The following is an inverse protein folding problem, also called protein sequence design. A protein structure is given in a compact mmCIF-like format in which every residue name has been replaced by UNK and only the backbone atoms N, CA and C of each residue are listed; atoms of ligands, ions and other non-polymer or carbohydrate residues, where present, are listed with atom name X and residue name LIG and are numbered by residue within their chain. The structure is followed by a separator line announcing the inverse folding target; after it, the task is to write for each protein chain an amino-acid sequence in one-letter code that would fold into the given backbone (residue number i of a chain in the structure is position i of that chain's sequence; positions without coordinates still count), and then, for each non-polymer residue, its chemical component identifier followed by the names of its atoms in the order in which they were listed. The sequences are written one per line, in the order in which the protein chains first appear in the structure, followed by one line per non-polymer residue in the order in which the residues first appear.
data_IF_654831388611
#
_entry.id   IF_654831388611
#
_cell.length_a   1.000
_cell.length_b   1.000
_cell.length_c   1.000
_cell.angle_alpha   90.00
_cell.angle_beta   90.00
_cell.angle_gamma   90.00
#
_symmetry.space_group_name_H-M   'P 1'
#
loop_
_entity.id
_entity.type
_entity.pdbx_description
1 polymer ?
#
# COMPACT_ATOMS: atom_id res chain seq x y z
N UNK A 1 -4.27 -1.12 -3.94
CA UNK A 1 -4.29 -1.91 -5.52
C UNK A 1 -2.66 -1.52 -5.47
N UNK A 2 -1.78 -2.41 -6.17
CA UNK A 2 -0.57 -2.25 -6.65
C UNK A 2 -0.97 -3.35 -8.26
N UNK A 3 -0.79 -2.58 -8.84
CA UNK A 3 -1.59 -2.66 -10.49
C UNK A 3 0.40 -3.17 -11.12
N UNK A 4 0.15 -3.81 -11.29
CA UNK A 4 1.87 -4.40 -12.34
C UNK A 4 1.31 -5.12 -13.93
N UNK A 5 1.92 -4.58 -14.71
CA UNK A 5 1.43 -4.46 -15.87
C UNK A 5 2.84 -5.93 -16.41
N UNK A 6 1.47 -6.98 -16.91
CA UNK A 6 2.82 -8.54 -17.10
C UNK A 6 1.99 -9.19 -18.31
N UNK A 7 1.67 -8.58 -19.38
CA UNK A 7 1.30 -8.80 -20.63
C UNK A 7 1.57 -10.61 -21.05
N UNK A 8 0.61 -11.21 -21.30
CA UNK A 8 0.88 -12.73 -21.50
C UNK A 8 0.79 -13.13 -23.43
N UNK A 9 2.41 -12.27 -23.93
CA UNK A 9 2.25 -11.92 -25.16
C UNK A 9 2.66 -13.25 -25.76
N UNK A 10 2.13 -14.79 -24.99
CA UNK A 10 2.66 -16.03 -25.47
C UNK A 10 0.82 -16.94 -26.14
N UNK A 11 -0.07 -15.71 -25.14
CA UNK A 11 -0.94 -16.48 -25.14
C UNK A 11 -1.75 -16.60 -26.58
N UNK A 12 -3.00 -17.10 -26.94
CA UNK A 12 -3.51 -16.94 -28.22
C UNK A 12 -4.62 -15.78 -28.37
N UNK A 13 -5.37 -14.88 -27.25
CA UNK A 13 -6.18 -14.22 -27.31
C UNK A 13 -4.73 -12.87 -27.51
N UNK A 14 -3.82 -12.94 -26.98
CA UNK A 14 -2.98 -11.22 -27.48
C UNK A 14 -2.30 -11.33 -28.75
N UNK A 15 -1.92 -12.91 -28.73
CA UNK A 15 -1.55 -12.86 -30.53
C UNK A 15 -2.49 -13.10 -31.62
N UNK A 16 -3.73 -12.97 -31.30
CA UNK A 16 -5.14 -12.76 -31.92
C UNK A 16 -4.63 -10.76 -32.12
N UNK A 17 -5.00 -10.35 -31.13
CA UNK A 17 -4.81 -8.57 -31.36
C UNK A 17 -5.77 -8.28 -31.80
N UNK A 18 -7.30 -9.05 -31.17
CA UNK A 18 -8.46 -8.61 -31.56
C UNK A 18 -8.97 -7.07 -30.61
N UNK A 19 -9.57 -6.42 -30.81
CA UNK A 19 -9.84 -5.30 -29.95
C UNK A 19 -11.61 -5.28 -29.64
N UNK A 20 -11.62 -4.78 -28.14
CA UNK A 20 -13.14 -4.28 -28.16
C UNK A 20 -13.42 -2.81 -27.66
N UNK A 21 -14.47 -2.61 -28.09
CA UNK A 21 -15.15 -1.11 -27.22
C UNK A 21 -15.66 -1.82 -25.84
N UNK A 22 -14.92 -1.53 -24.83
CA UNK A 22 -15.36 -1.59 -23.27
C UNK A 22 -16.75 -0.88 -23.40
N UNK A 23 -17.15 -2.06 -22.90
CA UNK A 23 -19.15 -1.46 -22.13
C UNK A 23 -18.94 -1.63 -21.41
N UNK A 24 -18.33 -2.68 -20.51
CA UNK A 24 -18.58 -3.07 -19.12
C UNK A 24 -17.55 -4.11 -18.57
N UNK A 25 -16.88 -3.98 -17.09
CA UNK A 25 -16.63 -4.97 -16.18
C UNK A 25 -17.26 -6.48 -15.53
N UNK A 26 -16.56 -7.32 -16.29
CA UNK A 26 -16.36 -9.07 -15.60
C UNK A 26 -15.66 -9.29 -14.52
N UNK A 27 -16.57 -9.73 -13.46
CA UNK A 27 -15.85 -10.14 -12.03
C UNK A 27 -15.76 -11.71 -11.89
N UNK A 28 -14.62 -12.29 -12.04
CA UNK A 28 -14.51 -13.83 -11.82
C UNK A 28 -13.89 -14.21 -10.38
N UNK A 29 -13.45 -15.79 -10.58
CA UNK A 29 -12.58 -16.36 -9.48
C UNK A 29 -12.56 -17.59 -9.89
N UNK A 30 -10.58 -17.94 -9.76
CA UNK A 30 -10.21 -18.98 -10.39
C UNK A 30 -11.01 -20.34 -10.45
N UNK A 31 -11.83 -20.70 -9.74
CA UNK A 31 -12.34 -21.72 -9.49
C UNK A 31 -11.61 -22.89 -8.83
N UNK A 32 -10.62 -22.72 -8.56
CA UNK A 32 -9.49 -23.70 -7.62
C UNK A 32 -9.00 -23.27 -7.05
N UNK A 33 -8.25 -23.79 -5.61
CA UNK A 33 -7.85 -23.23 -4.16
C UNK A 33 -6.21 -22.87 -4.61
N UNK A 34 -6.30 -21.74 -5.63
CA UNK A 34 -4.72 -21.62 -6.26
C UNK A 34 -4.71 -20.08 -5.71
N UNK A 35 -4.14 -20.08 -4.36
CA UNK A 35 -4.53 -18.30 -4.02
C UNK A 35 -3.36 -17.28 -4.34
N UNK A 36 -2.20 -18.03 -5.66
CA UNK A 36 -1.52 -17.29 -6.48
C UNK A 36 -1.52 -17.53 -7.76
N UNK A 37 -1.19 -15.79 -8.40
CA UNK A 37 -1.59 -15.89 -9.85
C UNK A 37 -0.68 -16.24 -10.85
N UNK A 38 0.52 -16.61 -10.65
CA UNK A 38 1.77 -17.08 -10.85
C UNK A 38 1.45 -18.12 -11.44
N UNK A 39 1.22 -19.18 -10.68
CA UNK A 39 0.58 -20.47 -11.52
C UNK A 39 -0.49 -20.21 -12.97
N UNK A 40 -1.82 -19.31 -12.89
CA UNK A 40 -2.31 -18.69 -14.04
C UNK A 40 -1.30 -18.26 -15.39
N UNK A 41 -0.35 -17.71 -14.35
CA UNK A 41 0.02 -16.51 -16.04
C UNK A 41 1.08 -17.63 -16.42
N UNK A 42 1.64 -18.69 -15.88
CA UNK A 42 2.49 -19.69 -16.57
C UNK A 42 1.90 -20.69 -17.37
N UNK A 43 0.49 -21.39 -16.94
CA UNK A 43 -0.18 -21.69 -17.39
C UNK A 43 -1.23 -20.92 -19.07
N UNK A 44 -1.51 -19.75 -18.81
CA UNK A 44 -2.40 -19.03 -19.84
C UNK A 44 -1.08 -18.58 -20.93
N UNK A 45 0.20 -18.42 -20.54
CA UNK A 45 0.91 -17.90 -21.33
C UNK A 45 1.38 -19.02 -22.65
N UNK A 46 0.68 -19.89 -23.29
CA UNK A 46 1.18 -20.15 -24.35
C UNK A 46 -0.03 -20.00 -24.97
N UNK A 47 0.43 -20.73 -26.12
CA UNK A 47 -0.39 -20.44 -28.12
C UNK A 47 -1.61 -21.07 -27.65
N UNK A 48 -1.95 -22.32 -27.09
CA UNK A 48 -2.93 -23.68 -27.26
C UNK A 48 -3.60 -22.59 -25.65
N UNK A 49 -3.28 -22.42 -25.16
CA UNK A 49 -4.44 -21.68 -23.38
C UNK A 49 -6.01 -21.45 -24.74
N UNK A 50 -6.90 -22.22 -23.53
CA UNK A 50 -7.89 -21.64 -24.05
C UNK A 50 -9.08 -20.48 -22.83
N UNK A 51 -8.12 -19.71 -22.13
CA UNK A 51 -8.53 -19.42 -21.23
C UNK A 51 -7.68 -17.92 -21.44
N UNK A 52 -7.93 -16.60 -21.32
CA UNK A 52 -7.74 -15.26 -21.26
C UNK A 52 -8.22 -13.82 -20.56
N UNK A 53 -7.61 -13.71 -19.49
CA UNK A 53 -8.12 -12.53 -18.91
C UNK A 53 -7.51 -11.29 -18.81
N UNK A 54 -8.17 -10.20 -18.54
CA UNK A 54 -6.92 -8.91 -18.47
C UNK A 54 -6.81 -8.92 -17.14
N UNK A 55 -6.64 -9.49 -16.26
CA UNK A 55 -6.18 -9.41 -15.00
C UNK A 55 -6.65 -10.11 -14.01
N UNK A 56 -5.67 -10.87 -13.34
CA UNK A 56 -5.68 -11.22 -11.44
C UNK A 56 -5.39 -10.60 -10.74
N UNK A 57 -6.46 -10.69 -9.43
CA UNK A 57 -6.49 -10.01 -7.79
C UNK A 57 -5.91 -10.89 -7.07
N UNK A 58 -4.66 -10.67 -6.69
CA UNK A 58 -4.18 -10.72 -4.86
C UNK A 58 -4.53 -10.54 -3.70
N UNK A 59 -4.75 -11.50 -2.79
CA UNK A 59 -5.03 -11.00 -1.44
C UNK A 59 -4.55 -9.57 -0.72
N UNK A 60 -3.03 -9.58 -0.91
CA UNK A 60 -2.27 -8.69 -0.74
C UNK A 60 -1.77 -7.54 -1.17
N UNK A 61 -3.04 -7.14 -2.14
CA UNK A 61 -3.49 -6.05 -2.74
C UNK A 61 -2.70 -5.99 -4.60
N UNK A 62 -2.07 -6.82 -4.93
CA UNK A 62 -1.13 -7.15 -5.95
C UNK A 62 -2.27 -7.50 -7.14
N UNK A 63 -2.09 -6.51 -8.33
CA UNK A 63 -3.25 -6.80 -9.68
C UNK A 63 -1.97 -6.98 -11.17
N UNK A 64 -1.98 -8.13 -11.55
CA UNK A 64 -1.71 -8.54 -12.12
C UNK A 64 -2.01 -8.32 -13.86
N UNK A 65 -1.92 -7.06 -14.36
CA UNK A 65 -2.63 -7.31 -15.88
C UNK A 65 -1.75 -7.88 -16.89
N UNK A 66 -3.11 -8.74 -17.16
CA UNK A 66 -1.89 -9.88 -18.03
C UNK A 66 -2.85 -10.03 -19.73
N UNK A 67 -3.51 -8.85 -20.03
CA UNK A 67 -3.45 -8.25 -21.52
C UNK A 67 -4.33 -6.58 -21.72
N UNK A 68 -3.74 -5.83 -22.35
CA UNK A 68 -4.43 -4.68 -22.69
C UNK A 68 -5.78 -4.50 -22.44
N UNK A 69 -6.36 -3.14 -21.49
CA UNK A 69 -8.02 -3.69 -21.39
C UNK A 69 -8.60 -3.19 -22.68
N UNK A 70 -8.26 -2.86 -23.99
CA UNK A 70 -9.34 -3.14 -24.55
C UNK A 70 -8.37 -4.18 -25.80
N UNK A 71 -8.14 -5.17 -25.75
CA UNK A 71 -8.18 -6.34 -26.56
C UNK A 71 -8.91 -7.45 -26.27
N UNK A 72 -9.45 -8.04 -26.81
CA UNK A 72 -10.70 -9.22 -26.69
C UNK A 72 -9.96 -10.31 -25.57
N UNK A 73 -10.40 -10.74 -24.26
CA UNK A 73 -10.20 -11.99 -23.52
C UNK A 73 -11.13 -12.76 -24.35
N UNK A 74 -10.94 -14.05 -23.77
CA UNK A 74 -11.54 -15.62 -23.75
C UNK A 74 -11.93 -15.96 -22.54
N UNK A 75 -12.53 -15.08 -21.53
CA UNK A 75 -12.86 -14.93 -20.08
C UNK A 75 -14.31 -15.86 -19.73
N UNK A 76 -15.25 -15.33 -20.88
CA UNK A 76 -16.83 -15.77 -20.41
C UNK A 76 -17.48 -16.98 -20.96
N UNK A 77 -16.91 -17.10 -21.75
CA UNK A 77 -16.87 -18.14 -23.03
C UNK A 77 -18.16 -17.93 -24.05
N UNK A 78 -18.55 -17.10 -23.93
CA UNK A 78 -19.73 -15.54 -24.54
C UNK A 78 -19.15 -14.36 -25.43
N UNK A 79 -20.52 -14.15 -25.66
CA UNK A 79 -20.64 -12.25 -26.23
C UNK A 79 -20.24 -11.52 -25.22
N UNK A 80 -19.90 -11.50 -23.73
CA UNK A 80 -19.04 -10.78 -22.80
C UNK A 80 -17.44 -10.59 -23.50
N UNK A 81 -17.41 -11.42 -23.95
CA UNK A 81 -16.01 -11.59 -24.33
C UNK A 81 -15.98 -10.49 -25.15
N UNK A 82 -16.81 -9.86 -25.96
CA UNK A 82 -16.37 -8.74 -27.34
C UNK A 82 -16.80 -7.37 -26.56
N UNK A 83 -17.37 -7.33 -25.52
CA UNK A 83 -17.58 -6.14 -24.98
C UNK A 83 -17.05 -5.84 -23.09
N UNK A 84 -16.55 -6.75 -22.53
CA UNK A 84 -16.21 -6.34 -20.78
C UNK A 84 -14.73 -7.06 -20.97
N UNK A 85 -14.30 -5.88 -19.82
CA UNK A 85 -12.81 -6.66 -19.42
C UNK A 85 -13.22 -8.11 -18.11
N UNK A 86 -12.48 -8.81 -18.29
CA UNK A 86 -12.58 -10.00 -17.04
C UNK A 86 -11.47 -9.60 -16.52
N UNK A 87 -11.79 -9.92 -14.94
CA UNK A 87 -10.72 -9.83 -14.15
C UNK A 87 -11.30 -11.36 -13.46
N UNK A 88 -10.04 -11.86 -13.03
CA UNK A 88 -10.07 -13.06 -12.23
C UNK A 88 -9.42 -12.59 -10.18
N UNK A 89 -9.99 -12.78 -9.44
CA UNK A 89 -9.93 -13.44 -7.78
C UNK A 89 -9.14 -14.69 -7.58
N UNK A 90 -7.91 -14.77 -7.01
CA UNK A 90 -7.61 -15.88 -6.38
C UNK A 90 -8.25 -16.86 -5.44
N UNK A 91 -8.27 -17.62 -5.42
CA UNK A 91 -9.10 -18.60 -4.36
C UNK A 91 -8.28 -18.76 -2.80
N UNK A 92 -8.88 -18.95 -2.22
CA UNK A 92 -7.78 -19.37 -0.68
C UNK A 92 -7.73 -20.84 -0.67
N UNK A 93 -6.40 -21.63 -0.81
CA UNK A 93 -5.87 -22.77 -0.47
C UNK A 93 -6.44 -23.59 0.61
N UNK A 94 -7.55 -23.06 1.43
CA UNK A 94 -8.14 -23.95 2.21
C UNK A 94 -9.82 -24.12 2.17
N UNK A 95 -9.56 -24.34 0.56
CA UNK A 95 -11.52 -24.89 0.39
C UNK A 95 -11.14 -25.98 -0.38
N UNK A 96 -12.01 -26.65 -1.16
CA UNK A 96 -11.92 -27.98 -1.81
C UNK A 96 -13.25 -27.90 -2.21
N UNK A 97 -13.17 -27.85 -3.32
CA UNK A 97 -14.59 -28.59 -4.58
C UNK A 97 -14.90 -29.74 -4.06
N UNK A 98 -15.90 -29.68 -4.01
CA UNK A 98 -17.01 -31.01 -3.97
C UNK A 98 -17.67 -31.52 -5.33
N UNK A 99 -17.73 -30.59 -6.13
CA UNK A 99 -18.27 -30.43 -7.72
C UNK A 99 -18.73 -29.85 -8.38
N UNK A 100 -18.96 -28.82 -9.63
CA UNK A 100 -19.52 -27.76 -9.61
C UNK A 100 -19.04 -26.66 -8.76
N UNK A 101 -19.57 -25.50 -8.65
CA UNK A 101 -19.52 -24.52 -7.47
C UNK A 101 -19.56 -24.87 -5.88
N UNK A 102 -20.00 -25.94 -5.65
CA UNK A 102 -19.91 -26.24 -4.25
C UNK A 102 -18.44 -26.71 -3.59
N UNK A 103 -18.27 -26.34 -2.75
CA UNK A 103 -17.02 -26.68 -1.61
C UNK A 103 -17.27 -26.49 -0.50
N UNK A 104 -15.92 -26.77 0.38
CA UNK A 104 -16.08 -27.17 1.08
C UNK A 104 -14.95 -26.36 2.24
N UNK A 105 -14.78 -25.71 3.20
CA UNK A 105 -13.65 -24.97 4.28
C UNK A 105 -12.93 -26.32 4.85
N UNK A 106 -11.51 -26.23 4.33
CA UNK A 106 -10.76 -27.61 4.97
C UNK A 106 -9.34 -27.13 5.95
N UNK A 107 -10.09 -25.91 5.99
CA UNK A 107 -9.38 -25.13 7.76
C UNK A 107 -10.13 -24.57 8.41
N UNK A 108 -10.11 -23.84 9.00
CA UNK A 108 -10.84 -22.95 10.44
C UNK A 108 -11.80 -22.27 9.97
N UNK A 109 -11.67 -21.81 8.83
CA UNK A 109 -12.39 -20.67 7.75
C UNK A 109 -11.85 -19.15 8.13
N UNK A 110 -11.15 -19.32 8.97
CA UNK A 110 -10.40 -17.68 8.97
C UNK A 110 -9.67 -17.33 8.02
N UNK A 111 -8.93 -18.19 7.44
CA UNK A 111 -7.79 -17.52 6.24
C UNK A 111 -8.69 -17.09 5.20
N UNK A 112 -9.44 -18.02 4.87
CA UNK A 112 -10.58 -18.06 3.86
C UNK A 112 -11.70 -16.61 3.66
N UNK A 113 -12.15 -16.69 4.65
CA UNK A 113 -12.67 -15.22 5.08
C UNK A 113 -11.67 -14.17 4.98
N UNK A 114 -10.43 -14.01 5.44
CA UNK A 114 -9.19 -13.19 5.00
C UNK A 114 -9.34 -12.67 3.74
N UNK A 115 -8.86 -13.88 2.87
CA UNK A 115 -8.68 -13.91 1.77
C UNK A 115 -9.93 -13.54 0.55
N UNK A 116 -10.91 -13.96 1.29
CA UNK A 116 -11.85 -13.43 0.02
C UNK A 116 -12.86 -11.75 0.69
N UNK A 117 -12.46 -11.34 1.78
CA UNK A 117 -12.61 -10.24 2.09
C UNK A 117 -11.35 -9.30 1.30
N UNK A 118 -9.97 -9.44 1.44
CA UNK A 118 -8.86 -9.19 0.74
C UNK A 118 -8.86 -8.88 -0.54
N UNK A 119 -9.56 -10.12 -1.49
CA UNK A 119 -9.31 -10.12 -2.55
C UNK A 119 -10.72 -8.77 -3.10
N UNK A 120 -11.81 -9.21 -2.50
CA UNK A 120 -12.85 -8.13 -3.09
C UNK A 120 -12.20 -6.96 -2.52
N UNK A 121 -12.12 -6.33 -1.53
CA UNK A 121 -11.65 -4.83 -1.34
C UNK A 121 -10.83 -4.66 -2.91
N UNK A 122 -9.62 -5.46 -3.23
CA UNK A 122 -8.46 -5.36 -4.21
C UNK A 122 -9.31 -5.18 -5.92
N UNK A 123 -10.49 -5.94 -5.51
CA UNK A 123 -11.11 -6.17 -6.82
C UNK A 123 -12.00 -4.30 -6.86
N UNK A 124 -12.67 -4.07 -6.17
CA UNK A 124 -13.42 -2.81 -5.72
C UNK A 124 -13.01 -1.97 -6.28
N UNK A 125 -11.47 -1.87 -5.83
CA UNK A 125 -10.15 -0.50 -6.49
C UNK A 125 -10.11 -0.44 -7.55
N UNK A 126 -10.09 -1.68 -8.24
CA UNK A 126 -9.28 -2.04 -9.31
C UNK A 126 -10.65 -1.80 -10.46
N UNK A 127 -12.20 -2.41 -10.03
CA UNK A 127 -13.10 -2.00 -10.61
C UNK A 127 -13.72 -0.48 -10.45
N UNK A 128 -13.38 0.29 -9.78
CA UNK A 128 -13.15 2.19 -9.74
C UNK A 128 -12.48 2.49 -10.50
N UNK A 129 -11.22 2.18 -10.69
CA UNK A 129 -10.41 2.76 -11.42
C UNK A 129 -10.52 2.58 -12.92
N UNK A 130 -10.74 1.45 -13.59
CA UNK A 130 -11.36 0.85 -14.59
C UNK A 130 -12.69 1.20 -15.10
N UNK A 131 -13.50 1.93 -13.87
CA UNK A 131 -14.81 2.57 -14.16
C UNK A 131 -14.58 3.77 -14.77
N UNK A 132 -13.86 4.62 -13.48
CA UNK A 132 -13.22 5.75 -14.31
C UNK A 132 -12.51 6.02 -15.62
N UNK A 133 -11.55 5.22 -16.07
CA UNK A 133 -11.06 5.04 -17.17
C UNK A 133 -11.53 4.97 -18.06
N UNK A 134 -13.11 4.36 -18.13
CA UNK A 134 -13.33 4.18 -19.33
C UNK A 134 -15.26 4.96 -19.16
N UNK A 135 -14.94 6.20 -18.55
CA UNK A 135 -16.26 6.35 -18.41
C UNK A 135 -17.42 5.77 -17.93
N UNK A 136 -17.37 4.13 -17.13
CA UNK A 136 -18.60 3.70 -16.73
C UNK A 136 -19.58 4.00 -15.58
N UNK A 137 -20.76 3.88 -15.46
CA UNK A 137 -21.50 3.79 -14.71
C UNK A 137 -21.37 2.30 -13.96
N UNK A 138 -20.89 2.03 -12.55
CA UNK A 138 -20.92 0.87 -11.84
C UNK A 138 -22.23 0.40 -11.38
N UNK A 139 -22.96 1.14 -11.45
CA UNK A 139 -24.51 1.36 -10.98
C UNK A 139 -25.83 0.63 -11.75
N UNK A 140 -24.89 1.22 -13.42
CA UNK A 140 -25.92 0.54 -15.06
C UNK A 140 -25.71 -0.25 -14.87
N UNK A 141 -27.16 -0.95 -15.56
CA UNK A 141 -27.61 -2.51 -16.03
C UNK A 141 -26.37 -3.12 -16.95
N UNK A 142 -25.51 -4.48 -16.74
CA UNK A 142 -24.94 -4.96 -17.34
C UNK A 142 -23.35 -4.20 -17.42
N UNK A 143 -23.32 -3.03 -17.31
CA UNK A 143 -21.91 -2.55 -16.48
C UNK A 143 -20.75 -3.72 -15.87
N UNK A 144 -21.70 -3.96 -14.92
CA UNK A 144 -20.46 -4.49 -13.86
C UNK A 144 -21.35 -5.81 -13.46
N UNK A 145 -20.53 -6.93 -13.57
CA UNK A 145 -21.45 -8.43 -13.97
C UNK A 145 -20.44 -9.19 -13.38
N UNK A 146 -21.23 -10.42 -12.56
CA UNK A 146 -20.50 -11.91 -12.06
C UNK A 146 -20.79 -12.40 -13.50
N UNK A 147 -19.72 -13.70 -14.16
CA UNK A 147 -19.70 -14.31 -14.69
C UNK A 147 -21.15 -15.17 -14.84
N UNK A 148 -21.65 -15.68 -13.34
CA UNK A 148 -23.16 -16.24 -12.95
C UNK A 148 -24.48 -15.18 -13.58
N UNK A 149 -24.05 -14.17 -13.25
CA UNK A 149 -25.24 -12.68 -13.92
C UNK A 149 -25.04 -12.42 -15.64
N UNK A 150 -23.77 -12.88 -16.29
CA UNK A 150 -23.30 -13.00 -17.72
C UNK A 150 -24.14 -14.04 -18.17
N UNK A 151 -24.25 -15.65 -17.32
CA UNK A 151 -24.80 -16.60 -17.84
C UNK A 151 -26.07 -16.40 -18.28
N UNK A 152 -26.84 -16.06 -17.22
CA UNK A 152 -28.43 -15.83 -16.87
C UNK A 152 -28.79 -14.25 -18.02
N UNK A 153 -27.93 -13.30 -18.71
CA UNK A 153 -27.65 -12.67 -19.41
C UNK A 153 -27.69 -13.40 -20.97
N UNK A 154 -27.53 -14.68 -21.11
CA UNK A 154 -27.16 -15.35 -22.30
C UNK A 154 -25.89 -14.93 -23.45
N UNK A 155 -24.76 -14.11 -21.82
CA UNK A 155 -23.45 -13.68 -22.93
C UNK A 155 -22.36 -14.29 -22.15
N UNK A 156 -22.67 -15.05 -21.92
CA UNK A 156 -20.99 -16.51 -20.89
C UNK A 156 -21.77 -17.65 -20.87
N UNK A 157 -20.85 -18.61 -20.45
CA UNK A 157 -21.16 -19.74 -20.31
C UNK A 157 -21.47 -19.81 -18.65
N UNK A 158 -22.06 -20.97 -18.90
CA UNK A 158 -22.62 -21.74 -17.39
C UNK A 158 -22.02 -21.44 -16.36
N UNK A 159 -20.96 -20.97 -15.34
CA UNK A 159 -20.35 -20.95 -14.39
C UNK A 159 -20.81 -19.89 -13.47
N UNK A 160 -20.78 -20.50 -11.98
CA UNK A 160 -21.45 -19.55 -10.83
C UNK A 160 -20.70 -18.94 -10.01
N UNK A 161 -19.34 -18.30 -10.53
CA UNK A 161 -18.65 -17.23 -9.99
C UNK A 161 -18.70 -16.15 -10.31
N UNK A 162 -19.23 -15.15 -9.03
CA UNK A 162 -17.92 -15.24 -7.60
C UNK A 162 -19.22 -15.68 -6.94
N UNK A 163 -20.52 -15.53 -7.20
CA UNK A 163 -21.62 -15.79 -6.22
C UNK A 163 -21.32 -17.15 -5.00
N UNK A 164 -20.64 -18.12 -5.47
CA UNK A 164 -20.80 -19.27 -4.84
C UNK A 164 -19.86 -19.40 -3.53
N UNK A 165 -18.38 -18.28 -3.67
CA UNK A 165 -17.43 -17.94 -2.36
C UNK A 165 -18.47 -17.19 -1.67
N UNK A 166 -18.95 -15.27 -2.64
CA UNK A 166 -19.28 -14.22 -1.78
C UNK A 166 -20.63 -14.29 -0.87
N UNK A 167 -21.31 -15.15 -1.37
CA UNK A 167 -22.69 -15.68 -0.18
C UNK A 167 -22.52 -16.22 0.83
N UNK A 168 -21.51 -17.08 1.13
CA UNK A 168 -20.84 -17.60 2.48
C UNK A 168 -20.11 -16.61 3.67
N UNK A 169 -19.76 -15.56 3.05
CA UNK A 169 -19.55 -14.01 3.42
C UNK A 169 -19.90 -13.00 3.59
N UNK A 170 -21.75 -13.32 3.17
CA UNK A 170 -22.16 -12.15 2.99
C UNK A 170 -22.10 -11.28 1.79
N UNK A 171 -21.69 -10.97 1.01
CA UNK A 171 -21.02 -10.65 -0.31
C UNK A 171 -22.24 -10.70 -1.40
N UNK A 172 -22.13 -9.71 -1.66
CA UNK A 172 -23.22 -9.82 -3.65
C UNK A 172 -22.77 -8.65 -4.32
N UNK A 173 -23.46 -9.30 -5.35
CA UNK A 173 -22.91 -8.31 -6.64
C UNK A 173 -23.90 -6.80 -6.22
N UNK A 174 -24.38 -6.72 -5.74
CA UNK A 174 -25.41 -5.46 -5.73
C UNK A 174 -24.09 -4.96 -5.03
N UNK A 175 -23.73 -5.43 -3.94
CA UNK A 175 -22.99 -4.42 -2.77
C UNK A 175 -21.69 -4.42 -3.47
N UNK A 176 -21.04 -5.21 -4.24
CA UNK A 176 -20.08 -4.90 -4.74
C UNK A 176 -19.84 -3.59 -6.03
N UNK A 177 -21.40 -3.24 -6.81
CA UNK A 177 -21.46 -1.97 -7.35
C UNK A 177 -21.48 -0.92 -6.69
N UNK A 178 -22.12 -0.95 -5.21
CA UNK A 178 -22.25 0.23 -4.69
C UNK A 178 -20.70 0.53 -3.79
N UNK A 179 -19.94 -0.42 -3.49
CA UNK A 179 -19.29 -0.47 -3.11
C UNK A 179 -17.59 0.50 -3.81
N UNK A 180 -17.92 0.16 -5.49
CA UNK A 180 -17.20 0.33 -6.88
C UNK A 180 -17.77 1.66 -6.50
N UNK A 181 -18.97 2.22 -6.81
CA UNK A 181 -19.72 3.51 -6.54
C UNK A 181 -19.39 4.19 -5.97
N UNK A 182 -18.83 3.88 -4.01
CA UNK A 182 -18.45 4.53 -3.36
C UNK A 182 -16.86 4.84 -3.62
N UNK A 183 -16.50 4.01 -3.91
CA UNK A 183 -14.70 4.04 -4.05
C UNK A 183 -14.69 5.33 -5.24
N UNK A 184 -15.44 5.48 -5.97
CA UNK A 184 -15.60 6.20 -7.28
C UNK A 184 -15.62 7.61 -6.96
N UNK A 185 -16.51 7.80 -5.40
CA UNK A 185 -17.33 8.63 -5.25
C UNK A 185 -16.37 9.62 -4.14
N UNK A 186 -15.77 8.66 -3.42
CA UNK A 186 -14.32 9.36 -2.56
C UNK A 186 -13.38 9.60 -3.23
N UNK A 187 -13.89 9.62 -4.37
CA UNK A 187 -12.52 10.42 -5.37
C UNK A 187 -12.62 11.66 -6.39
N UNK A 188 -13.32 12.04 -5.78
CA UNK A 188 -13.75 13.78 -6.30
C UNK A 188 -12.19 14.76 -5.69
N UNK A 189 -11.97 15.38 -7.09
CA UNK A 189 -10.58 15.76 -7.51
C UNK A 189 -10.66 17.12 -6.75
N UNK A 190 -11.42 17.64 -6.22
CA UNK A 190 -11.61 18.67 -5.13
C UNK A 190 -11.43 18.41 -3.34
N UNK A 191 -11.78 17.27 -3.44
CA UNK A 191 -11.92 16.89 -1.78
C UNK A 191 -10.64 15.38 -1.56
N UNK A 192 -9.98 15.13 -2.57
CA UNK A 192 -8.98 14.70 -2.89
C UNK A 192 -7.46 15.79 -2.71
N UNK A 193 -7.81 16.73 -2.32
CA UNK A 193 -6.40 17.59 -2.39
C UNK A 193 -6.02 17.35 -0.33
N UNK A 194 -4.52 17.04 -0.40
CA UNK A 194 -3.90 17.13 0.68
C UNK A 194 -3.79 18.00 1.46
N UNK A 195 -4.71 18.91 2.53
CA UNK A 195 -4.37 19.83 3.35
C UNK A 195 -2.74 19.98 3.82
N UNK A 196 -2.18 21.27 3.57
CA UNK A 196 -1.29 21.44 4.69
C UNK A 196 -1.05 21.82 6.31
N UNK A 197 -2.03 21.90 6.14
CA UNK A 197 -2.53 21.99 7.76
C UNK A 197 -3.31 20.82 8.04
N UNK A 198 -3.13 20.56 9.69
CA UNK A 198 -3.64 19.75 10.04
C UNK A 198 -2.85 18.26 10.91
N UNK A 199 -3.26 17.47 11.37
CA UNK A 199 -2.00 16.49 12.12
C UNK A 199 -1.19 15.68 11.36
N UNK A 200 -0.20 15.67 11.62
CA UNK A 200 0.98 14.49 10.80
C UNK A 200 -0.07 13.32 11.35
N UNK A 201 0.42 12.06 9.64
CA UNK A 201 -0.26 11.40 10.09
C UNK A 201 0.92 10.03 9.74
N UNK A 202 2.31 10.20 9.57
CA UNK A 202 3.28 9.49 9.98
C UNK A 202 3.51 9.84 11.51
N UNK A 203 4.19 8.92 11.94
CA UNK A 203 5.38 8.89 12.77
C UNK A 203 6.54 9.28 12.89
N UNK A 204 7.52 9.10 13.77
CA UNK A 204 8.74 9.87 13.43
C UNK A 204 9.81 8.61 13.25
N UNK A 205 9.12 7.08 13.65
CA UNK A 205 9.56 5.99 13.12
C UNK A 205 9.33 5.81 11.95
N UNK A 206 8.52 6.37 11.41
CA UNK A 206 8.22 5.76 9.92
C UNK A 206 9.32 6.43 9.18
N UNK A 207 9.53 8.02 9.33
CA UNK A 207 10.34 8.94 8.93
C UNK A 207 11.53 8.07 8.93
N UNK A 208 11.84 8.17 10.05
CA UNK A 208 13.01 7.66 10.33
C UNK A 208 13.55 5.88 9.79
N UNK A 209 12.64 5.11 9.18
CA UNK A 209 12.76 4.05 8.32
C UNK A 209 12.98 4.64 7.29
N UNK A 210 12.15 5.07 6.38
CA UNK A 210 12.27 5.56 4.88
C UNK A 210 13.40 5.78 4.34
N UNK A 211 13.79 7.09 5.50
CA UNK A 211 15.03 7.79 5.38
C UNK A 211 16.45 6.54 5.46
N UNK A 212 16.11 6.24 5.96
CA UNK A 212 17.81 5.04 6.31
C UNK A 212 17.86 4.22 5.15
N UNK A 213 16.49 3.74 4.72
CA UNK A 213 16.41 2.88 3.60
C UNK A 213 16.72 3.58 1.94
N UNK A 214 16.65 5.23 1.98
CA UNK A 214 17.12 5.90 1.00
C UNK A 214 18.33 5.90 1.11
N UNK A 215 18.85 6.94 2.22
CA UNK A 215 19.73 7.21 2.24
C UNK A 215 20.70 6.37 3.31
N UNK A 216 21.82 5.15 3.43
CA UNK A 216 22.06 4.20 4.10
C UNK A 216 23.20 4.84 5.26
N UNK A 217 23.72 5.80 4.35
CA UNK A 217 24.73 6.85 5.20
C UNK A 217 24.26 7.76 5.68
N UNK A 218 23.28 8.28 6.11
CA UNK A 218 22.50 9.17 6.67
C UNK A 218 22.81 9.84 8.10
N UNK A 219 23.14 10.72 8.43
CA UNK A 219 23.89 11.00 9.57
C UNK A 219 23.22 10.70 10.73
N UNK A 220 23.33 10.71 11.98
CA UNK A 220 22.61 10.32 12.96
C UNK A 220 22.33 11.53 13.79
N UNK A 221 22.66 12.96 12.98
CA UNK A 221 22.38 13.92 13.86
C UNK A 221 20.85 14.69 12.87
N UNK A 222 20.62 13.80 11.67
CA UNK A 222 19.49 14.08 11.08
C UNK A 222 18.48 13.07 11.52
N UNK A 223 18.84 11.89 11.87
CA UNK A 223 17.48 11.42 12.60
C UNK A 223 17.14 11.51 13.73
N UNK A 224 17.96 12.38 14.40
CA UNK A 224 17.78 12.85 15.97
C UNK A 224 16.93 13.89 15.89
N UNK A 225 16.92 14.71 14.51
CA UNK A 225 16.21 16.24 14.51
C UNK A 225 14.75 15.45 13.73
N UNK A 226 14.23 14.29 13.50
CA UNK A 226 12.97 13.90 12.86
C UNK A 226 11.90 14.23 13.54
N UNK A 227 12.01 14.39 15.26
CA UNK A 227 10.94 14.57 16.16
C UNK A 227 10.67 15.92 15.92
N UNK A 228 11.28 16.74 15.28
CA UNK A 228 11.45 18.48 15.74
C UNK A 228 10.40 18.53 14.62
N UNK A 229 10.00 17.92 13.53
CA UNK A 229 9.43 18.04 12.50
C UNK A 229 7.94 18.15 12.92
N UNK A 230 7.97 17.16 13.81
CA UNK A 230 6.40 16.65 14.58
C UNK A 230 5.66 17.84 15.56
N UNK A 231 6.81 18.03 16.20
CA UNK A 231 6.82 18.99 17.53
C UNK A 231 6.50 20.18 16.84
N UNK A 232 7.15 20.67 15.75
CA UNK A 232 7.16 22.34 15.27
C UNK A 232 6.07 22.30 14.24
N UNK A 233 5.97 21.59 13.73
CA UNK A 233 4.29 21.23 12.92
C UNK A 233 2.98 21.29 14.10
N UNK A 234 3.07 20.58 14.92
CA UNK A 234 1.79 20.46 15.60
C UNK A 234 1.53 21.71 16.54
N UNK A 235 3.20 22.33 16.70
CA UNK A 235 2.37 24.16 17.70
C UNK A 235 2.34 24.72 16.59
N UNK A 236 2.00 24.55 15.53
CA UNK A 236 1.63 25.51 14.33
C UNK A 236 0.78 25.14 13.26
N UNK A 237 -0.05 24.03 13.46
CA UNK A 237 -0.70 23.41 13.27
C UNK A 237 -0.79 23.05 11.67
N UNK A 238 0.27 22.86 11.49
CA UNK A 238 0.96 21.80 10.30
C UNK A 238 1.59 20.60 10.12
N UNK A 239 0.99 20.13 9.32
CA UNK A 239 1.69 18.51 8.80
C UNK A 239 2.76 18.67 8.74
N UNK A 240 3.88 18.42 9.99
CA UNK A 240 4.77 18.06 9.97
C UNK A 240 5.65 17.34 9.02
N UNK A 241 4.31 16.47 8.95
CA UNK A 241 4.89 15.08 7.89
C UNK A 241 5.08 15.32 6.35
N UNK A 242 4.83 16.34 5.86
CA UNK A 242 4.52 16.78 4.73
C UNK A 242 5.94 18.06 4.93
N UNK A 243 6.18 18.77 5.33
CA UNK A 243 7.70 19.13 5.55
C UNK A 243 8.90 18.23 5.40
N UNK A 244 8.67 17.26 6.23
CA UNK A 244 9.70 16.34 6.45
C UNK A 244 9.91 15.35 4.91
N UNK A 245 8.93 15.26 4.53
CA UNK A 245 8.50 14.75 2.91
C UNK A 245 9.28 15.84 2.16
N UNK A 246 9.06 17.06 2.32
CA UNK A 246 9.36 18.45 1.16
C UNK A 246 10.81 17.77 1.33
N UNK A 247 11.27 18.39 2.78
CA UNK A 247 13.36 18.50 3.24
C UNK A 247 13.66 16.86 2.59
N UNK A 248 12.87 16.08 2.32
CA UNK A 248 13.54 14.70 1.94
C UNK A 248 13.25 14.91 0.34
N UNK A 249 12.78 15.74 -0.65
CA UNK A 249 12.80 16.02 -2.11
C UNK A 249 14.21 17.18 -2.31
N UNK A 250 13.83 18.33 -1.13
CA UNK A 250 14.73 19.33 -2.22
C UNK A 250 16.27 19.18 -1.70
N UNK A 251 16.85 17.76 -0.64
CA UNK A 251 18.29 17.83 -0.09
C UNK A 251 18.53 16.11 -0.83
N UNK A 252 17.46 15.87 -1.56
CA UNK A 252 18.18 14.35 -2.17
C UNK A 252 18.17 13.31 -0.51
N UNK A 253 16.67 13.50 -0.29
CA UNK A 253 17.35 12.85 1.42
C UNK A 253 18.46 12.63 2.04
N UNK A 254 18.56 14.12 2.30
CA UNK A 254 19.83 14.41 3.03
C UNK A 254 21.09 13.83 2.71
N UNK A 255 21.19 13.35 1.64
CA UNK A 255 22.30 13.63 0.64
C UNK A 255 22.97 14.71 -0.02
N UNK A 256 22.55 15.92 0.00
CA UNK A 256 22.68 17.52 -0.71
C UNK A 256 23.27 17.30 -1.93
N UNK A 257 23.43 15.69 -2.71
CA UNK A 257 24.20 15.40 -3.91
C UNK A 257 23.35 16.75 -4.86
N UNK A 258 24.03 17.92 -5.36
CA UNK A 258 23.47 19.14 -6.15
C UNK A 258 22.82 19.89 -5.67
N UNK A 259 22.47 19.98 -4.64
CA UNK A 259 21.17 20.45 -3.33
C UNK A 259 21.88 22.26 -3.69
N UNK A 260 21.35 23.06 -3.60
CA UNK A 260 21.85 24.49 -3.11
C UNK A 260 21.69 25.04 -1.66
N UNK A 261 21.62 24.05 -0.95
CA UNK A 261 21.85 23.96 0.39
C UNK A 261 22.37 22.92 0.67
N UNK A 262 23.34 23.28 2.07
CA UNK A 262 24.30 22.08 2.97
C UNK A 262 23.17 21.85 4.24
N UNK A 263 24.18 20.98 4.85
CA UNK A 263 23.58 20.41 6.06
C UNK A 263 23.79 21.51 6.90
N UNK A 264 25.22 22.09 7.21
CA UNK A 264 25.24 22.84 8.16
C UNK A 264 24.57 23.93 8.35
N UNK A 265 23.80 24.38 7.08
CA UNK A 265 22.99 25.72 6.80
C UNK A 265 21.37 25.56 7.95
N UNK A 266 21.09 24.36 8.15
CA UNK A 266 19.71 23.92 9.17
C UNK A 266 18.75 24.29 7.88
N UNK A 267 18.96 24.36 6.52
CA UNK A 267 17.91 25.12 5.67
C UNK A 267 17.17 23.59 5.04
N UNK A 268 16.50 22.90 5.30
CA UNK A 268 16.52 21.49 4.38
C UNK A 268 15.07 21.88 3.47
N UNK A 269 14.34 22.78 3.49
CA UNK A 269 13.77 23.02 2.25
C UNK A 269 14.14 24.20 1.32
N UNK A 270 15.41 24.40 1.25
CA UNK A 270 15.68 25.07 -0.16
C UNK A 270 15.35 26.54 0.42
N UNK A 271 14.77 27.45 1.60
CA UNK A 271 14.40 28.43 2.27
C UNK A 271 15.57 29.52 1.42
N UNK A 272 14.80 30.62 0.33
CA UNK A 272 15.36 31.83 -0.50
C UNK A 272 16.13 31.18 -1.59
N UNK A 273 15.93 29.90 -1.91
CA UNK A 273 16.79 29.69 -2.90
C UNK A 273 16.16 30.22 -4.39
N UNK A 274 16.41 31.20 -5.17
CA UNK A 274 15.76 32.31 -5.71
C UNK A 274 15.88 31.84 -7.08
N UNK A 275 17.09 31.52 -7.28
CA UNK A 275 17.07 31.40 -8.79
C UNK A 275 18.66 29.95 -8.77
N UNK A 276 18.99 29.59 -9.91
CA UNK A 276 20.11 28.77 -9.53
C UNK A 276 21.53 29.69 -9.61
N UNK A 277 22.22 29.09 -8.63
CA UNK A 277 23.40 29.03 -8.04
C UNK A 277 23.44 30.17 -7.02
N UNK A 278 22.80 30.68 -6.32
CA UNK A 278 22.28 31.17 -5.24
C UNK A 278 21.69 30.15 -3.96
N UNK A 279 22.55 30.69 -2.71
CA UNK A 279 22.48 29.82 -1.56
C UNK A 279 21.53 30.20 -0.92
N UNK A 280 20.64 28.94 -0.14
CA UNK A 280 19.82 29.13 0.43
C UNK A 280 20.25 30.21 1.64
N UNK A 281 18.80 30.26 2.57
CA UNK A 281 19.21 30.96 3.96
C UNK A 281 20.00 29.59 5.11
N UNK A 282 20.73 30.03 6.04
CA UNK A 282 21.23 29.59 6.73
C UNK A 282 20.66 29.39 8.21
N UNK A 283 20.46 28.79 9.29
CA UNK A 283 19.91 28.74 10.59
C UNK A 283 21.02 28.60 11.89
N UNK A 284 20.98 28.97 12.75
CA UNK A 284 21.60 28.44 13.71
C UNK A 284 21.50 27.59 14.30
N UNK A 285 19.75 26.59 14.36
CA UNK A 285 19.94 25.26 14.62
C UNK A 285 19.13 24.63 14.09
N UNK A 286 19.02 22.94 14.15
CA UNK A 286 18.11 22.31 13.31
C UNK A 286 16.41 22.66 12.92
N UNK A 287 16.62 22.95 14.40
CA UNK A 287 14.98 23.40 14.84
C UNK A 287 14.53 24.78 14.05
N UNK A 288 15.56 25.49 14.46
CA UNK A 288 14.80 27.21 13.86
C UNK A 288 14.20 27.04 12.43
N UNK A 289 15.49 25.95 11.74
CA UNK A 289 15.41 26.29 10.60
C UNK A 289 14.35 25.20 9.86
N UNK A 290 13.86 23.88 10.83
CA UNK A 290 12.49 23.32 10.47
C UNK A 290 11.71 24.32 10.80
N UNK A 291 11.67 24.96 12.09
CA UNK A 291 10.14 25.95 12.85
C UNK A 291 9.99 27.23 11.30
N UNK A 292 11.41 27.56 10.69
CA UNK A 292 11.26 28.79 9.44
C UNK A 292 10.40 28.02 8.16
N UNK A 293 10.77 26.78 7.96
CA UNK A 293 10.11 25.65 7.09
C UNK A 293 8.25 25.64 7.21
N UNK A 294 8.35 25.27 8.29
CA UNK A 294 6.56 25.29 9.32
C UNK A 294 5.90 26.42 8.75
N UNK A 295 6.76 27.53 9.63
CA UNK A 295 6.12 29.04 9.16
C UNK A 295 5.78 29.14 7.78
N UNK A 296 6.79 28.71 6.96
CA UNK A 296 7.06 29.33 5.33
C UNK A 296 5.70 28.56 4.67
N UNK A 297 5.57 27.10 4.88
CA UNK A 297 4.45 26.18 4.88
C UNK A 297 2.83 27.14 5.25
N UNK A 298 2.71 27.24 6.43
CA UNK A 298 1.49 28.10 6.86
C UNK A 298 1.50 28.98 6.26
N UNK A 299 2.06 30.09 5.89
CA UNK A 299 1.95 31.29 4.98
C UNK A 299 1.51 30.61 3.83
N UNK A 300 1.88 29.66 3.18
CA UNK A 300 0.71 29.75 1.92
C UNK A 300 -0.40 28.62 2.22
N UNK A 301 -0.55 28.04 3.34
CA UNK A 301 -1.84 27.07 3.78
C UNK A 301 -2.88 27.79 4.37
N UNK A 302 -2.45 29.15 4.99
CA UNK A 302 -3.59 29.63 6.14
C UNK A 302 -2.88 31.26 6.31
N UNK A 303 -4.28 32.26 6.76
CA UNK A 303 -3.96 33.18 7.01
C UNK A 303 -4.04 33.47 8.18
N UNK A 304 -3.59 32.72 9.13
CA UNK A 304 -3.79 32.32 10.70
C UNK A 304 -2.25 32.89 11.11
N UNK A 305 -1.88 33.99 12.32
CA UNK A 305 -0.87 33.99 12.74
C UNK A 305 -0.35 32.69 13.13
N UNK A 306 1.20 33.44 13.13
CA UNK A 306 2.11 32.60 14.09
C UNK A 306 2.04 32.29 15.99
N UNK A 307 2.03 30.91 15.81
CA UNK A 307 1.64 30.73 17.85
C UNK A 307 2.73 30.65 18.22
N UNK A 308 3.86 30.57 17.60
CA UNK A 308 5.50 30.86 18.18
C UNK A 308 6.22 31.95 17.38
N UNK A 309 7.50 32.33 18.04
CA UNK A 309 8.50 33.23 17.32
C UNK A 309 8.80 33.27 16.43
N UNK A 310 8.21 34.68 15.22
CA UNK A 310 8.33 34.42 13.92
C UNK A 310 9.77 34.30 13.06
N UNK A 311 10.14 33.07 12.44
CA UNK A 311 11.49 32.57 12.65
C UNK A 311 11.99 32.98 11.10
N UNK A 312 10.68 32.69 9.75
CA UNK A 312 10.56 32.71 8.34
C UNK A 312 11.33 34.48 8.44
N UNK A 313 12.07 34.55 7.99
CA UNK A 313 12.15 36.09 7.00
C UNK A 313 11.64 36.12 5.74
N UNK A 314 11.33 35.53 5.08
CA UNK A 314 10.73 35.49 3.70
C UNK A 314 9.31 35.43 4.18
N UNK A 315 8.51 34.90 5.45
CA UNK A 315 7.09 34.96 5.38
C UNK A 315 6.08 36.04 4.70
N UNK A 316 6.53 37.07 4.79
CA UNK A 316 6.17 38.17 4.33
C UNK A 316 6.17 38.19 2.92
N UNK A 317 6.90 37.68 2.39
CA UNK A 317 6.58 38.06 0.89
C UNK A 317 5.55 36.67 0.43
N UNK A 318 4.94 35.90 1.05
CA UNK A 318 3.91 35.14 0.21
C UNK A 318 2.33 35.52 0.53
N UNK A 319 1.41 35.59 -0.52
CA UNK A 319 0.24 35.60 -0.45
C UNK A 319 -0.58 34.42 0.23
N UNK A 320 -0.75 34.84 1.82
CA UNK A 320 -1.36 34.20 2.54
C UNK A 320 -2.52 33.42 2.12
N UNK A 321 -2.32 31.94 2.69
CA UNK A 321 -3.65 31.04 2.13
C UNK A 321 -3.69 30.84 0.57
N UNK A 322 -2.75 30.85 -0.10
CA UNK A 322 -2.88 30.65 -1.62
C UNK A 322 -2.34 29.69 -2.29
N UNK A 323 -2.34 28.71 -1.41
CA UNK A 323 -1.84 27.29 -1.82
C UNK A 323 -2.47 26.04 -0.28
N UNK A 324 -3.30 26.25 -0.08
CA UNK A 324 -3.90 25.35 1.49
C UNK A 324 -3.52 24.11 1.29
N UNK A 325 -3.28 23.04 -0.11
CA UNK A 325 -3.36 21.97 -0.52
C UNK A 325 -1.73 21.72 -0.94
N UNK A 326 -0.94 20.45 -0.46
CA UNK A 326 0.40 20.57 -0.87
C UNK A 326 0.42 20.49 -2.57
N UNK A 327 -0.48 19.61 -3.41
CA UNK A 327 -0.61 19.92 -4.75
C UNK A 327 -0.29 21.22 -5.20
N UNK A 328 -1.07 22.43 -4.49
CA UNK A 328 -0.57 23.42 -5.15
C UNK A 328 0.32 24.49 -4.16
N UNK A 329 1.11 23.98 -3.97
CA UNK A 329 2.50 24.19 -3.73
C UNK A 329 3.83 24.38 -5.19
N UNK A 330 2.85 23.39 -6.44
CA UNK A 330 3.35 23.60 -7.14
C UNK A 330 2.35 25.03 -8.28
N UNK A 331 3.38 25.72 -8.73
CA UNK A 331 2.68 27.00 -9.12
C UNK A 331 1.91 26.86 -10.80
N UNK A 332 2.05 25.39 -11.12
CA UNK A 332 1.34 25.14 -12.33
C UNK A 332 0.07 24.27 -12.12
N UNK A 333 -0.03 23.73 -10.88
CA UNK A 333 -0.72 23.14 -10.87
C UNK A 333 -2.09 23.49 -9.17
N UNK A 334 -1.41 25.09 -9.15
CA UNK A 334 -1.94 26.23 -8.56
C UNK A 334 -3.51 27.08 -9.28
N UNK A 335 -4.23 26.53 -9.06
CA UNK A 335 -5.24 27.48 -9.48
C UNK A 335 -5.29 28.98 -10.01
N UNK A 336 -4.42 29.45 -8.71
CA UNK A 336 -4.11 31.38 -8.64
C UNK A 336 -3.00 31.11 -8.89
N UNK A 337 -1.67 30.30 -9.56
CA UNK A 337 -0.75 30.12 -10.40
C UNK A 337 0.31 30.53 -9.41
N UNK A 338 0.24 30.55 -7.89
CA UNK A 338 1.19 30.44 -7.25
C UNK A 338 1.68 29.35 -6.04
N UNK A 339 2.48 29.45 -5.44
CA UNK A 339 2.98 28.20 -4.93
C UNK A 339 4.86 28.01 -4.57
N UNK A 340 5.21 27.19 -3.94
CA UNK A 340 6.80 27.26 -3.32
C UNK A 340 7.49 27.03 -4.55
N UNK A 341 7.12 26.52 -5.60
CA UNK A 341 8.10 26.03 -6.92
C UNK A 341 7.51 26.35 -8.02
N UNK A 342 8.45 26.68 -9.05
CA UNK A 342 8.00 26.97 -10.48
C UNK A 342 7.83 25.78 -11.72
N UNK A 343 8.17 24.58 -10.98
CA UNK A 343 8.29 23.40 -11.54
C UNK A 343 6.95 22.82 -11.78
N UNK A 344 7.33 21.96 -12.72
CA UNK A 344 5.56 21.05 -12.75
C UNK A 344 5.80 20.02 -11.39
N UNK A 345 4.77 19.24 -10.86
CA UNK A 345 4.40 18.23 -10.59
C UNK A 345 4.83 18.11 -9.03
N UNK A 346 5.72 19.47 -8.47
CA UNK A 346 6.23 19.92 -7.73
C UNK A 346 5.45 19.24 -6.31
N UNK A 347 4.13 19.78 -5.80
CA UNK A 347 3.24 19.03 -4.32
C UNK A 347 2.81 17.36 -4.78
N UNK A 348 3.22 16.75 -6.31
CA UNK A 348 2.98 15.52 -6.53
C UNK A 348 4.05 14.53 -5.93
N UNK A 349 5.43 15.17 -6.18
CA UNK A 349 6.28 14.23 -5.94
C UNK A 349 6.93 14.83 -4.49
N UNK A 350 6.21 16.11 -3.23
CA UNK A 350 6.25 15.77 -2.21
C UNK A 350 5.49 14.32 -1.57
N UNK A 351 4.16 14.22 -2.48
CA UNK A 351 2.97 13.62 -1.70
C UNK A 351 3.44 11.73 -2.33
N UNK A 352 4.58 11.83 -3.35
CA UNK A 352 4.87 10.36 -3.71
C UNK A 352 5.81 10.21 -2.67
N UNK A 353 6.96 10.71 -1.91
CA UNK A 353 7.82 10.87 -0.46
C UNK A 353 6.65 10.39 1.02
N UNK A 354 5.75 11.22 0.48
CA UNK A 354 5.27 10.72 2.16
C UNK A 354 4.21 9.66 1.98
N UNK A 355 3.81 8.90 0.87
CA UNK A 355 2.78 8.18 0.62
C UNK A 355 3.62 6.97 0.86
N UNK A 356 5.25 7.19 0.81
CA UNK A 356 6.02 6.24 1.07
C UNK A 356 6.14 5.56 2.25
N UNK A 357 6.48 7.36 2.85
CA UNK A 357 7.27 6.95 4.46
C UNK A 357 5.98 6.61 5.16
N UNK A 358 4.56 6.78 4.95
CA UNK A 358 3.57 5.87 5.53
C UNK A 358 3.21 4.75 5.15
N UNK A 359 3.66 3.86 4.35
CA UNK A 359 3.66 2.88 3.80
C UNK A 359 4.49 2.10 4.87
N UNK A 360 5.62 2.58 5.18
CA UNK A 360 6.77 1.97 5.96
C UNK A 360 5.98 1.13 7.05
N UNK A 361 5.15 1.99 7.79
CA UNK A 361 4.12 1.48 9.15
C UNK A 361 3.42 -0.04 8.66
N UNK A 362 2.77 0.21 7.14
CA UNK A 362 2.39 -1.25 7.07
C UNK A 362 3.06 -2.27 6.80
N UNK A 363 4.36 -1.98 6.29
CA UNK A 363 4.91 -3.47 5.99
C UNK A 363 5.49 -3.82 7.57
N UNK A 364 5.78 -2.90 8.28
CA UNK A 364 6.31 -3.31 9.99
C UNK A 364 5.09 -3.78 10.58
N UNK A 365 3.63 -3.41 10.32
CA UNK A 365 2.73 -3.85 10.81
C UNK A 365 2.27 -5.29 10.21
N UNK A 366 2.54 -5.73 8.93
CA UNK A 366 2.41 -6.41 8.52
C UNK A 366 3.52 -8.12 8.89
N UNK A 367 4.78 -7.40 8.82
CA UNK A 367 6.03 -8.04 9.34
C UNK A 367 5.65 -8.55 10.70
N UNK A 368 4.95 -7.85 11.52
CA UNK A 368 5.18 -7.79 13.14
C UNK A 368 3.63 -8.94 13.19
N UNK A 369 2.89 -9.53 12.05
CA UNK A 369 1.59 -9.62 11.39
C UNK A 369 2.13 -11.32 11.54
N UNK A 370 2.87 -11.38 10.59
CA UNK A 370 3.58 -12.64 9.99
C UNK A 370 4.27 -13.55 11.29
N UNK A 371 4.81 -12.52 12.38
CA UNK A 371 5.55 -13.18 13.24
C UNK A 371 4.68 -13.50 14.54
N UNK A 372 3.52 -13.03 14.32
CA UNK A 372 2.61 -13.15 15.39
C UNK A 372 1.83 -14.28 15.33
N UNK A 373 1.55 -14.86 14.13
CA UNK A 373 1.09 -16.26 13.90
C UNK A 373 1.82 -17.20 14.20
N UNK A 374 1.07 -18.01 15.48
CA UNK A 374 1.73 -19.50 15.63
C UNK A 374 2.46 -20.35 14.50
N UNK A 375 3.51 -20.30 14.51
CA UNK A 375 4.30 -21.39 13.47
C UNK A 375 5.18 -22.62 13.93
N UNK A 376 5.86 -23.68 13.47
CA UNK A 376 6.11 -24.49 14.10
C UNK A 376 7.12 -24.90 13.73
N UNK A 377 8.70 -25.42 14.48
CA UNK A 377 9.94 -25.32 14.28
C UNK A 377 9.98 -27.00 14.61
N UNK A 378 11.09 -27.31 14.09
CA UNK A 378 11.57 -28.22 14.62
C UNK A 378 13.28 -28.39 15.42
N UNK A 379 13.57 -28.93 16.61
CA UNK A 379 14.44 -28.74 17.36
C UNK A 379 15.67 -30.13 16.97
N UNK A 380 16.38 -30.37 16.85
CA UNK A 380 17.37 -31.21 16.29
C UNK A 380 18.52 -31.65 17.73
N UNK A 381 18.52 -31.17 18.78
CA UNK A 381 19.00 -30.94 20.35
C UNK A 381 18.41 -31.82 20.73
N UNK A 382 18.83 -32.62 22.03
CA UNK A 382 17.93 -33.20 22.58
C UNK A 382 17.71 -32.43 24.19
N UNK A 383 18.63 -31.69 24.66
CA UNK A 383 18.71 -30.11 25.59
C UNK A 383 18.85 -29.19 25.58
N UNK A 384 17.83 -28.80 24.57
CA UNK A 384 17.90 -26.79 24.21
C UNK A 384 16.66 -26.61 25.57
N UNK A 385 17.61 -25.65 26.25
CA UNK A 385 16.97 -25.40 27.42
C UNK A 385 16.13 -24.03 27.15
N UNK A 386 14.73 -24.37 27.71
CA UNK A 386 13.82 -23.76 27.80
C UNK A 386 14.15 -22.19 29.16
N UNK A 387 13.70 -20.96 29.20
CA UNK A 387 13.94 -20.24 29.89
C UNK A 387 12.74 -19.32 29.63
N UNK A 388 12.70 -18.62 31.44
CA UNK A 388 11.32 -17.67 31.65
C UNK A 388 11.27 -16.56 30.50
N UNK A 389 12.70 -16.20 30.24
CA UNK A 389 12.25 -14.80 28.75
C UNK A 389 13.21 -14.59 27.22
N UNK A 390 13.26 -13.90 26.48
CA UNK A 390 13.69 -14.07 25.22
C UNK A 390 15.33 -13.79 25.61
N UNK A 391 16.57 -14.60 25.96
CA UNK A 391 17.40 -13.96 26.15
C UNK A 391 18.52 -14.98 27.00
N UNK A 392 19.99 -15.52 27.18
CA UNK A 392 20.41 -15.84 28.40
C UNK A 392 20.69 -15.38 29.65
N UNK A 393 20.47 -13.82 29.69
CA UNK A 393 19.66 -13.26 30.87
C UNK A 393 19.08 -13.55 32.02
N UNK A 394 17.79 -14.65 31.26
CA UNK A 394 16.60 -14.51 31.79
C UNK A 394 16.90 -16.15 32.46
N UNK A 395 16.57 -16.40 33.68
CA UNK A 395 16.63 -17.31 34.49
C UNK A 395 15.94 -19.38 33.23
N UNK A 396 16.54 -19.76 33.47
CA UNK A 396 15.89 -21.28 33.24
C UNK A 396 14.99 -21.96 33.73
N UNK A 397 13.87 -22.92 33.21
CA UNK A 397 12.93 -23.24 33.95
C UNK A 397 13.16 -24.68 34.45
N UNK A 398 14.54 -25.15 34.12
CA UNK A 398 14.83 -26.58 34.82
C UNK A 398 14.09 -27.41 33.78
N UNK A 399 13.58 -26.86 32.37
CA UNK A 399 13.45 -27.67 31.43
C UNK A 399 13.73 -27.74 30.17
N UNK A 400 14.29 -28.63 29.51
CA UNK A 400 14.56 -28.60 27.90
C UNK A 400 13.62 -28.96 26.95
N UNK A 401 13.76 -28.81 25.84
CA UNK A 401 12.43 -29.22 24.91
C UNK A 401 12.53 -30.81 24.31
N UNK A 402 13.56 -31.36 24.85
CA UNK A 402 13.59 -32.78 23.63
C UNK A 402 14.42 -32.63 22.07
N UNK A 403 14.61 -33.75 21.32
CA UNK A 403 14.64 -33.39 19.88
C UNK A 403 12.89 -33.43 19.69
N UNK A 404 12.26 -32.78 18.52
CA UNK A 404 10.89 -32.58 18.35
C UNK A 404 10.65 -31.25 17.63
N UNK A 405 9.17 -31.31 17.21
CA UNK A 405 8.35 -30.44 16.51
C UNK A 405 7.54 -29.63 17.73
N UNK A 406 8.06 -28.22 17.43
CA UNK A 406 7.06 -27.25 18.95
C UNK A 406 6.25 -26.13 18.02
N UNK A 407 5.47 -26.01 18.52
CA UNK A 407 4.87 -24.55 18.04
C UNK A 407 5.53 -23.12 18.98
N UNK A 408 5.84 -21.92 18.00
CA UNK A 408 6.35 -20.97 18.60
C UNK A 408 5.01 -19.79 18.21
N UNK A 409 4.53 -18.99 19.53
CA UNK A 409 3.91 -18.37 19.44
C UNK A 409 4.22 -16.97 19.35
N UNK A 410 4.93 -16.73 19.58
CA UNK A 410 5.90 -15.15 19.60
C UNK A 410 7.23 -15.20 19.50
N UNK A 411 7.94 -14.18 18.85
CA UNK A 411 9.91 -14.90 18.54
C UNK A 411 9.86 -13.18 19.18
N UNK A 412 11.09 -12.71 19.68
CA UNK A 412 11.48 -12.22 19.89
C UNK A 412 13.06 -12.12 20.36
N UNK A 413 13.81 -11.26 19.27
CA UNK A 413 15.76 -11.19 19.73
C UNK A 413 15.95 -12.90 19.58
N UNK A 414 15.22 -13.48 18.44
CA UNK A 414 15.60 -14.61 17.90
C UNK A 414 15.48 -15.89 18.94
N UNK A 415 14.37 -15.64 19.71
CA UNK A 415 14.00 -16.77 20.86
C UNK A 415 12.65 -16.87 20.03
N UNK A 416 11.79 -17.80 20.48
CA UNK A 416 10.62 -18.27 20.57
C UNK A 416 9.91 -18.91 21.61
N UNK A 417 8.55 -18.25 22.14
CA UNK A 417 7.91 -18.62 23.20
C UNK A 417 7.17 -19.85 22.74
N UNK A 418 7.26 -20.92 23.08
CA UNK A 418 6.39 -22.43 23.19
C UNK A 418 4.96 -21.92 23.51
N UNK A 419 4.63 -22.31 22.64
CA UNK A 419 2.69 -22.43 22.77
C UNK A 419 2.49 -23.02 24.47
N UNK A 420 2.83 -24.24 24.62
CA UNK A 420 2.47 -24.82 26.13
C UNK A 420 3.22 -23.98 27.03
N UNK A 421 3.68 -22.45 26.81
CA UNK A 421 3.74 -21.83 27.93
C UNK A 421 3.39 -20.42 27.88
N UNK A 422 2.38 -20.05 26.72
CA UNK A 422 2.14 -18.73 26.25
C UNK A 422 1.45 -17.89 27.26
N UNK A 423 0.73 -18.84 28.54
CA UNK A 423 -0.37 -17.93 29.55
C UNK A 423 0.41 -17.54 30.75
N UNK A 424 1.61 -18.05 31.08
CA UNK A 424 2.91 -17.44 32.08
C UNK A 424 3.97 -17.00 30.95
N UNK A 425 4.10 -17.06 30.21
CA UNK A 425 5.02 -16.22 29.23
C UNK A 425 6.40 -17.19 29.20
N UNK A 426 6.58 -18.03 29.68
CA UNK A 426 8.00 -18.72 30.67
C UNK A 426 8.58 -19.71 30.33
N UNK A 427 8.29 -20.08 28.61
CA UNK A 427 8.71 -21.02 27.97
C UNK A 427 9.33 -20.81 26.82
N UNK A 428 10.51 -20.01 27.02
CA UNK A 428 11.49 -19.28 25.62
C UNK A 428 12.77 -20.18 25.08
N UNK A 429 12.69 -20.63 24.19
CA UNK A 429 13.65 -21.57 23.26
C UNK A 429 14.38 -20.73 22.35
N UNK A 430 16.07 -20.96 22.52
CA UNK A 430 16.60 -20.24 21.61
C UNK A 430 16.27 -20.71 20.01
N UNK A 431 15.87 -19.63 19.04
CA UNK A 431 15.30 -20.40 17.46
C UNK A 431 17.03 -20.75 16.71
N UNK A 432 18.12 -20.45 17.08
CA UNK A 432 19.29 -20.56 16.58
C UNK A 432 19.66 -22.31 16.53
N UNK A 433 18.68 -22.79 17.16
CA UNK A 433 19.04 -24.42 17.35
C UNK A 433 17.26 -25.05 16.71
N UNK A 434 17.00 -24.22 16.16
CA UNK A 434 15.53 -24.62 15.64
C UNK A 434 15.59 -24.23 13.97
N UNK A 435 14.84 -25.48 13.23
CA UNK A 435 14.45 -25.52 11.74
C UNK A 435 13.05 -24.86 11.71
N UNK A 436 12.32 -23.53 10.95
CA UNK A 436 11.05 -23.34 10.84
C UNK A 436 10.78 -24.36 9.88
N UNK A 437 9.19 -25.00 10.01
CA UNK A 437 8.80 -25.86 8.98
C UNK A 437 7.46 -25.84 9.26
#
# INVERSE_FOLDING_TARGET
MNLKQNYLTQSGCYKAGKRITVKGLMIHSVGCPQPKADVFMKNWNRADANACVHAIVEPDGDVYQLLPWDFRGWHSGGGANNTHIGVEMTEPSTIKYAGGANWTETGNGENTKAHVLATYKCAVELFAYLCQQFGLDPVADGVIISHSEGCKRGIASNHGDVEHLWSEFGLSMQQFRKDIKAAMEGSTAEDSLTAIMGKAQATAGQMASYLKKKNPSVPQSVLDMIPLYLSEGEAEGVRGDIAFAQSCLETGNFTFSGSAVTLSQNNFCGLGVTQRGKTGLSFETAQLGIRAQIQHLKAYASADAFVGEGIDPRFRYVKRGCAPYVEWLGQKENPQGKGWAAGEKYGEKILSILKAIVSEGKVQFMESLTFSVPYMVRVSIPDLNIRKGPGKSYPKTGKFTGVGVFTVVEEKDSWGLLKAYAEKRDGWISLAFATRI
#
